data_IF_959415588768
#
_entry.id   IF_959415588768
#
_cell.length_a   1.000
_cell.length_b   1.000
_cell.length_c   1.000
_cell.angle_alpha   90.00
_cell.angle_beta   90.00
_cell.angle_gamma   90.00
#
_symmetry.space_group_name_H-M   'P 1'
#
loop_
_entity.id
_entity.type
_entity.pdbx_description
1 polymer ?
#
# COMPACT_ATOMS: atom_id res chain seq x y z
N UNK A 1 31.52 -28.35 -7.92
CA UNK A 1 31.07 -29.14 -6.50
C UNK A 1 30.40 -30.44 -6.89
N UNK A 2 30.18 -31.14 -5.76
CA UNK A 2 30.02 -32.69 -5.69
C UNK A 2 28.27 -32.49 -5.51
N UNK A 3 27.81 -33.90 -5.81
CA UNK A 3 26.03 -33.70 -5.60
C UNK A 3 25.95 -33.84 -4.01
N UNK A 4 26.65 -34.23 -3.18
CA UNK A 4 26.43 -33.96 -1.51
C UNK A 4 26.61 -32.81 -1.03
N UNK A 5 27.59 -31.91 -2.32
CA UNK A 5 27.83 -30.80 -1.93
C UNK A 5 27.04 -29.47 -1.91
N UNK A 6 26.56 -29.78 -3.11
CA UNK A 6 24.94 -28.85 -3.37
C UNK A 6 23.99 -29.12 -2.72
N UNK A 7 23.79 -30.03 -1.98
CA UNK A 7 23.24 -30.38 -0.61
C UNK A 7 23.50 -30.16 0.61
N UNK A 8 25.05 -29.79 0.61
CA UNK A 8 25.16 -28.67 2.24
C UNK A 8 26.08 -29.50 2.80
N UNK A 9 26.97 -30.53 2.19
CA UNK A 9 28.12 -31.30 3.00
C UNK A 9 29.37 -30.57 2.41
N UNK A 10 29.66 -30.44 3.41
CA UNK A 10 31.61 -29.79 3.04
C UNK A 10 32.58 -31.06 2.50
N UNK A 11 33.72 -30.62 2.11
CA UNK A 11 34.26 -31.11 1.18
C UNK A 11 35.13 -32.31 2.22
N UNK A 12 34.70 -31.95 3.31
CA UNK A 12 35.50 -32.88 4.61
C UNK A 12 34.39 -34.06 5.24
N UNK A 13 33.15 -33.55 5.38
CA UNK A 13 32.11 -34.34 5.33
C UNK A 13 31.66 -35.06 4.84
N UNK A 14 31.82 -34.92 3.79
CA UNK A 14 31.53 -35.69 2.20
C UNK A 14 32.29 -36.82 2.03
N UNK A 15 33.82 -36.92 2.37
CA UNK A 15 34.99 -37.44 2.68
C UNK A 15 34.75 -38.81 3.50
N UNK A 16 34.64 -38.07 4.73
CA UNK A 16 33.94 -38.90 6.40
C UNK A 16 32.88 -40.04 5.54
N UNK A 17 31.96 -39.24 5.22
CA UNK A 17 30.50 -40.16 5.16
C UNK A 17 30.57 -41.05 3.97
N UNK A 18 31.19 -40.87 2.80
CA UNK A 18 31.78 -41.52 1.87
C UNK A 18 32.78 -43.20 2.16
N UNK A 19 33.84 -42.35 3.60
CA UNK A 19 34.71 -43.36 3.92
C UNK A 19 33.69 -44.00 4.99
N UNK A 20 32.86 -43.69 5.87
CA UNK A 20 32.52 -44.89 6.48
C UNK A 20 30.75 -45.42 5.49
N UNK A 21 30.63 -45.09 4.75
CA UNK A 21 29.74 -46.40 3.92
C UNK A 21 30.62 -47.54 2.79
N UNK A 22 32.51 -47.53 2.77
CA UNK A 22 32.99 -48.28 2.34
C UNK A 22 33.29 -49.39 3.66
N UNK A 23 34.14 -48.96 4.89
CA UNK A 23 34.35 -49.01 5.59
C UNK A 23 34.09 -49.98 6.58
N UNK A 24 32.31 -49.31 6.77
CA UNK A 24 31.25 -49.58 7.64
C UNK A 24 31.46 -49.13 9.11
N UNK A 25 31.33 -49.51 10.15
CA UNK A 25 31.39 -49.14 11.52
C UNK A 25 32.79 -48.80 12.11
N UNK A 26 33.71 -47.83 12.08
CA UNK A 26 35.23 -47.26 12.21
C UNK A 26 35.45 -46.49 13.37
N UNK A 27 36.67 -46.73 13.67
CA UNK A 27 36.93 -45.43 15.22
C UNK A 27 37.44 -44.44 14.26
N UNK A 28 37.28 -43.39 15.14
CA UNK A 28 37.87 -42.08 13.94
C UNK A 28 39.52 -41.60 13.75
N UNK A 29 40.44 -42.88 14.58
CA UNK A 29 41.99 -42.85 13.76
C UNK A 29 41.79 -43.69 12.43
N UNK A 30 40.57 -45.05 12.48
CA UNK A 30 40.42 -45.41 10.96
C UNK A 30 39.62 -44.50 10.43
N UNK A 31 38.81 -43.40 10.48
CA UNK A 31 38.28 -43.20 9.61
C UNK A 31 38.99 -41.61 9.09
N UNK A 32 39.97 -41.11 9.95
CA UNK A 32 40.95 -39.94 9.08
C UNK A 32 41.85 -40.87 8.45
N UNK A 33 42.38 -42.46 8.81
CA UNK A 33 42.97 -42.76 8.11
C UNK A 33 42.65 -43.06 6.37
N UNK A 34 41.28 -43.52 6.64
CA UNK A 34 40.38 -43.84 5.28
C UNK A 34 39.77 -43.08 4.21
N UNK A 35 39.48 -41.35 4.85
CA UNK A 35 39.14 -40.18 4.05
C UNK A 35 39.77 -39.78 3.85
N UNK A 36 40.95 -39.25 4.56
CA UNK A 36 42.39 -38.42 4.18
C UNK A 36 41.95 -37.18 4.88
N UNK A 37 40.93 -36.82 6.04
CA UNK A 37 40.41 -36.09 6.96
C UNK A 37 41.75 -35.87 7.75
N UNK A 38 42.18 -34.97 8.23
CA UNK A 38 43.04 -34.91 9.06
C UNK A 38 42.83 -34.96 10.32
N UNK A 39 43.71 -36.14 11.84
CA UNK A 39 43.33 -36.05 12.72
C UNK A 39 42.77 -35.01 14.12
N UNK A 40 43.85 -33.62 13.24
CA UNK A 40 42.94 -32.53 13.94
C UNK A 40 41.75 -31.84 14.11
N UNK A 41 40.62 -32.48 12.67
CA UNK A 41 39.94 -32.31 12.09
C UNK A 41 38.57 -33.22 12.19
N UNK A 42 39.14 -34.85 12.75
CA UNK A 42 38.46 -35.56 12.47
C UNK A 42 36.73 -35.40 13.21
N UNK A 43 37.16 -35.37 14.58
CA UNK A 43 36.33 -35.13 15.44
C UNK A 43 35.35 -33.61 15.14
N UNK A 44 35.80 -32.68 15.05
CA UNK A 44 34.53 -31.84 14.26
C UNK A 44 33.78 -32.13 13.35
N UNK A 45 34.26 -32.87 12.34
CA UNK A 45 33.28 -32.64 11.02
C UNK A 45 32.56 -34.43 11.80
N UNK A 46 33.10 -35.46 12.28
CA UNK A 46 31.69 -36.27 12.89
C UNK A 46 31.16 -36.10 13.90
N UNK A 47 31.34 -34.85 14.66
CA UNK A 47 30.38 -34.06 15.58
C UNK A 47 29.21 -32.74 14.94
N UNK A 48 29.67 -32.65 13.35
CA UNK A 48 29.00 -32.07 12.75
C UNK A 48 28.15 -32.97 11.93
N UNK A 49 28.43 -34.07 11.59
CA UNK A 49 27.93 -35.49 11.03
C UNK A 49 26.98 -35.79 12.06
N UNK A 50 27.07 -35.81 12.61
CA UNK A 50 26.36 -36.73 14.25
C UNK A 50 24.94 -35.81 14.52
N UNK A 51 25.48 -34.51 14.61
CA UNK A 51 24.52 -33.05 14.67
C UNK A 51 23.78 -33.59 14.30
N UNK A 52 23.83 -33.32 12.62
CA UNK A 52 22.64 -33.11 11.36
C UNK A 52 22.21 -34.27 10.96
N UNK A 53 22.54 -35.60 12.24
CA UNK A 53 21.67 -36.80 12.22
C UNK A 53 22.59 -37.97 11.03
N UNK A 54 23.44 -37.58 10.15
CA UNK A 54 24.21 -38.06 8.83
C UNK A 54 24.91 -39.49 9.29
N UNK A 55 25.49 -40.03 10.58
CA UNK A 55 25.87 -41.16 11.03
C UNK A 55 25.28 -41.04 12.68
N UNK A 56 25.87 -42.29 13.20
CA UNK A 56 25.76 -42.98 13.91
C UNK A 56 26.57 -43.21 14.86
N UNK A 57 26.85 -43.41 16.47
CA UNK A 57 27.95 -43.84 17.02
C UNK A 57 27.28 -44.77 18.10
N UNK A 58 28.16 -45.78 18.17
CA UNK A 58 28.31 -47.25 18.88
C UNK A 58 29.06 -46.81 20.02
N UNK A 59 28.37 -47.21 21.27
CA UNK A 59 29.07 -47.03 22.39
C UNK A 59 29.76 -48.15 22.96
N UNK A 60 31.20 -48.30 22.12
CA UNK A 60 31.93 -49.20 21.68
C UNK A 60 33.55 -48.92 22.14
N UNK A 61 34.28 -49.43 23.16
CA UNK A 61 35.94 -49.04 23.57
C UNK A 61 36.93 -49.69 22.73
N UNK A 62 37.48 -48.63 21.56
CA UNK A 62 36.92 -47.14 21.27
C UNK A 62 36.07 -46.90 20.77
N UNK A 63 35.32 -46.13 20.76
CA UNK A 63 33.60 -45.35 20.08
C UNK A 63 34.33 -45.42 18.77
N UNK A 64 32.80 -46.19 17.95
CA UNK A 64 32.59 -46.32 16.47
C UNK A 64 31.85 -45.48 16.06
N UNK A 65 32.08 -45.35 15.24
CA UNK A 65 30.75 -44.01 14.14
C UNK A 65 30.48 -44.74 12.63
N UNK A 66 29.29 -45.23 12.44
CA UNK A 66 28.55 -45.78 11.48
C UNK A 66 27.66 -44.47 10.66
N UNK A 67 27.69 -44.75 9.00
CA UNK A 67 27.32 -43.57 8.39
C UNK A 67 25.37 -44.34 8.30
N UNK A 68 24.80 -43.29 8.42
CA UNK A 68 23.46 -43.35 7.94
C UNK A 68 22.92 -43.97 6.59
N UNK A 69 22.14 -44.98 6.37
CA UNK A 69 21.76 -45.27 4.85
C UNK A 69 21.79 -43.78 3.88
N UNK A 70 21.75 -43.96 2.82
CA UNK A 70 22.17 -42.92 1.59
C UNK A 70 21.04 -42.23 1.77
N UNK A 71 20.12 -42.83 1.51
CA UNK A 71 18.15 -42.04 1.15
C UNK A 71 18.26 -41.40 2.04
N UNK A 72 18.15 -42.12 3.29
CA UNK A 72 17.57 -41.24 4.72
C UNK A 72 19.21 -39.50 4.52
N UNK A 73 19.62 -39.74 4.20
CA UNK A 73 20.65 -38.87 4.25
C UNK A 73 20.83 -37.86 3.41
N UNK A 74 20.15 -38.06 2.28
CA UNK A 74 19.56 -37.37 0.96
C UNK A 74 18.76 -36.72 1.37
N UNK A 75 17.57 -37.57 1.80
CA UNK A 75 16.32 -36.60 2.17
C UNK A 75 16.54 -35.44 3.39
N UNK A 76 17.17 -35.94 4.21
CA UNK A 76 17.41 -35.04 5.10
C UNK A 76 18.32 -33.80 4.74
N UNK A 77 19.31 -33.63 4.32
CA UNK A 77 20.30 -32.29 3.63
C UNK A 77 19.44 -32.13 2.35
N UNK A 78 18.08 -32.63 1.66
CA UNK A 78 17.29 -32.16 0.92
C UNK A 78 16.31 -31.29 1.80
N UNK A 79 15.76 -31.64 2.77
CA UNK A 79 15.03 -31.00 3.67
C UNK A 79 16.20 -29.74 4.09
N UNK A 80 16.70 -29.68 4.97
CA UNK A 80 17.82 -29.08 5.96
C UNK A 80 17.83 -27.88 4.22
N UNK A 81 18.20 -28.21 3.22
CA UNK A 81 18.93 -27.32 2.50
C UNK A 81 17.24 -26.47 1.11
N UNK A 82 15.98 -27.32 1.47
CA UNK A 82 14.77 -26.32 1.26
C UNK A 82 14.55 -25.71 1.77
N UNK A 83 14.87 -25.74 3.20
CA UNK A 83 14.29 -24.53 4.68
C UNK A 83 15.28 -23.59 4.50
N UNK A 84 16.41 -23.88 4.12
CA UNK A 84 17.57 -22.70 4.13
C UNK A 84 16.99 -22.13 2.88
N UNK A 85 16.64 -22.40 1.68
CA UNK A 85 16.47 -21.67 1.00
C UNK A 85 14.97 -21.08 0.87
N UNK A 86 14.03 -21.52 1.66
CA UNK A 86 12.77 -20.59 1.91
C UNK A 86 13.04 -19.54 2.97
N UNK A 87 13.78 -20.04 3.84
CA UNK A 87 14.14 -18.93 4.68
C UNK A 87 15.09 -17.77 3.83
N UNK A 88 15.60 -17.95 2.69
CA UNK A 88 16.54 -16.89 2.13
C UNK A 88 15.27 -15.98 1.11
N UNK A 89 14.40 -16.52 0.77
CA UNK A 89 13.74 -16.47 -0.12
C UNK A 89 12.83 -15.10 0.66
N UNK A 90 12.08 -15.80 1.51
CA UNK A 90 11.69 -15.03 2.68
C UNK A 90 12.24 -14.02 3.15
N UNK A 91 13.17 -13.86 3.10
CA UNK A 91 13.91 -12.85 3.68
C UNK A 91 14.19 -11.51 2.66
N UNK A 92 14.68 -12.01 1.32
CA UNK A 92 14.91 -11.19 -0.15
C UNK A 92 13.07 -10.79 -0.50
N UNK A 93 12.25 -11.29 -0.09
CA UNK A 93 10.95 -10.78 -0.10
C UNK A 93 10.23 -9.98 0.73
N UNK A 94 11.05 -9.83 2.20
CA UNK A 94 11.08 -9.32 3.11
C UNK A 94 11.84 -7.82 2.52
N UNK A 95 13.11 -8.25 1.85
CA UNK A 95 13.90 -6.53 1.61
C UNK A 95 12.89 -5.89 0.24
N UNK A 96 12.31 -6.99 -1.01
CA UNK A 96 11.35 -6.05 -1.45
C UNK A 96 10.25 -5.75 -1.39
N UNK A 97 9.91 -6.11 -0.45
CA UNK A 97 8.56 -5.62 -0.04
C UNK A 97 8.72 -4.24 0.93
N UNK A 98 9.63 -3.91 1.63
CA UNK A 98 10.07 -2.99 2.11
C UNK A 98 10.93 -1.72 1.15
N UNK A 99 11.82 -1.99 0.15
CA UNK A 99 12.07 -1.56 -0.94
C UNK A 99 10.81 -0.93 -1.77
N UNK A 100 9.54 -1.74 -2.01
CA UNK A 100 8.53 -1.28 -2.53
C UNK A 100 8.04 -0.32 -1.88
N UNK A 101 7.38 -1.03 -0.70
CA UNK A 101 6.82 -0.12 0.84
C UNK A 101 7.66 1.75 0.83
N UNK A 102 9.25 1.62 0.37
CA UNK A 102 9.73 3.01 0.47
C UNK A 102 9.50 3.76 -1.17
N UNK A 103 9.24 3.09 -1.72
CA UNK A 103 8.96 3.89 -3.40
C UNK A 103 7.59 3.40 -4.06
N UNK A 104 6.73 3.66 -3.29
CA UNK A 104 5.31 4.12 -3.36
C UNK A 104 5.18 5.71 -2.63
N UNK A 105 4.35 6.43 -3.23
CA UNK A 105 3.95 7.37 -2.11
C UNK A 105 3.08 6.06 -0.87
N UNK A 106 3.37 6.65 0.18
CA UNK A 106 2.36 5.87 1.64
C UNK A 106 1.06 6.89 0.33
N UNK A 107 0.25 5.44 0.95
CA UNK A 107 -1.15 5.36 0.94
C UNK A 107 -1.65 6.74 1.79
N UNK A 108 -2.41 7.47 1.52
CA UNK A 108 -2.87 8.71 2.48
C UNK A 108 -3.43 7.97 3.39
N UNK A 109 -2.43 8.09 4.83
CA UNK A 109 -3.22 7.19 6.03
C UNK A 109 -4.68 7.64 6.17
N UNK A 110 -4.96 8.80 5.68
CA UNK A 110 -6.26 9.41 6.34
C UNK A 110 -7.34 9.51 4.89
N UNK A 111 -7.34 8.69 4.18
CA UNK A 111 -8.36 8.75 2.78
C UNK A 111 -9.49 7.72 3.03
N UNK A 112 -10.56 8.59 3.20
CA UNK A 112 -11.76 7.69 3.30
C UNK A 112 -12.82 8.07 2.07
N UNK A 113 -13.30 6.57 1.62
CA UNK A 113 -14.02 6.45 0.21
C UNK A 113 -15.72 6.62 0.86
N UNK A 114 -17.16 7.42 0.15
CA UNK A 114 -17.65 7.45 0.21
C UNK A 114 -18.66 6.99 -1.14
N UNK A 115 -19.00 5.50 -1.07
CA UNK A 115 -19.82 5.36 -2.76
C UNK A 115 -21.18 5.91 -2.75
N UNK A 116 -21.57 6.74 -4.01
CA UNK A 116 -23.05 7.07 -3.68
C UNK A 116 -23.05 7.82 -4.68
N UNK A 117 -24.37 8.15 -5.33
CA UNK A 117 -24.59 8.31 -6.07
C UNK A 117 -25.28 10.35 -6.29
N UNK A 118 -25.00 11.44 -7.19
CA UNK A 118 -24.98 12.62 -7.23
C UNK A 118 -26.62 12.69 -6.44
N UNK A 119 -26.50 13.37 -5.41
CA UNK A 119 -27.92 13.94 -4.61
C UNK A 119 -29.02 12.83 -4.32
N UNK A 120 -28.05 11.69 -3.92
CA UNK A 120 -28.59 10.69 -2.52
C UNK A 120 -28.73 11.06 -1.35
N UNK A 121 -29.11 10.53 -0.79
CA UNK A 121 -29.57 11.05 0.71
C UNK A 121 -28.26 10.63 1.74
N UNK A 122 -27.84 9.24 1.33
CA UNK A 122 -26.21 8.97 1.80
C UNK A 122 -25.31 10.18 1.42
N UNK A 123 -25.46 10.68 0.27
CA UNK A 123 -23.86 12.28 -0.24
C UNK A 123 -24.30 13.15 0.45
N UNK A 124 -25.84 13.37 0.78
CA UNK A 124 -26.49 14.79 1.34
C UNK A 124 -25.53 14.81 2.77
N UNK A 125 -26.27 13.51 3.58
CA UNK A 125 -25.60 13.24 4.96
C UNK A 125 -23.95 13.28 4.82
N UNK A 126 -23.58 12.79 3.85
CA UNK A 126 -21.68 12.88 3.69
C UNK A 126 -21.46 14.60 3.96
N UNK A 127 -22.41 14.45 2.67
CA UNK A 127 -21.47 16.16 2.30
C UNK A 127 -21.81 17.50 3.67
N UNK A 128 -23.02 17.01 4.43
CA UNK A 128 -23.15 17.83 5.41
C UNK A 128 -22.46 17.65 6.44
N UNK A 129 -22.12 16.71 6.88
CA UNK A 129 -21.29 16.20 8.28
C UNK A 129 -19.77 16.79 7.54
N UNK A 130 -19.50 16.51 6.33
CA UNK A 130 -18.16 17.12 6.14
C UNK A 130 -18.00 18.63 6.12
N UNK A 131 -19.51 19.05 5.51
CA UNK A 131 -18.98 20.90 6.01
C UNK A 131 -19.36 21.30 7.42
N UNK A 132 -19.82 20.48 8.43
CA UNK A 132 -20.15 20.93 9.72
C UNK A 132 -18.59 20.82 10.17
N UNK A 133 -17.35 20.37 9.73
CA UNK A 133 -16.22 20.57 10.48
C UNK A 133 -15.20 21.79 9.72
N UNK A 134 -15.82 22.34 8.35
CA UNK A 134 -15.29 23.85 8.25
C UNK A 134 -15.62 24.83 9.44
N UNK A 135 -14.50 25.71 9.77
CA UNK A 135 -14.69 26.90 10.85
C UNK A 135 -13.63 27.91 10.35
N UNK A 136 -13.11 28.26 9.35
CA UNK A 136 -12.76 29.13 8.09
C UNK A 136 -12.80 29.56 6.57
N UNK A 137 -12.71 28.75 5.90
CA UNK A 137 -12.37 28.68 4.54
C UNK A 137 -13.06 28.00 3.66
N UNK A 138 -13.98 27.93 2.44
CA UNK A 138 -14.09 26.53 1.75
C UNK A 138 -13.53 26.75 0.14
N UNK A 139 -12.63 25.98 -0.32
CA UNK A 139 -12.46 26.43 -1.88
C UNK A 139 -12.92 25.50 -2.69
N UNK A 140 -13.86 25.75 -3.32
CA UNK A 140 -14.39 24.23 -4.25
C UNK A 140 -14.80 24.93 -5.64
N UNK A 141 -14.15 23.52 -6.69
CA UNK A 141 -14.22 23.77 -7.89
C UNK A 141 -15.94 22.63 -8.57
N UNK A 142 -16.82 23.62 -9.46
CA UNK A 142 -17.42 22.53 -9.64
C UNK A 142 -17.80 22.74 -11.29
N UNK A 143 -17.58 21.29 -11.33
CA UNK A 143 -17.73 21.12 -12.76
C UNK A 143 -18.15 19.48 -13.69
N UNK A 144 -17.62 18.59 -13.79
CA UNK A 144 -18.19 17.19 -14.06
C UNK A 144 -18.46 16.15 -12.83
N UNK A 145 -19.45 15.86 -12.26
CA UNK A 145 -20.85 15.64 -13.33
C UNK A 145 -22.14 16.78 -13.34
N UNK A 146 -21.48 18.10 -12.19
CA UNK A 146 -22.79 18.46 -12.05
C UNK A 146 -23.09 19.17 -13.22
N UNK A 147 -22.39 19.77 -14.30
CA UNK A 147 -22.68 20.53 -15.46
C UNK A 147 -24.09 19.30 -16.71
N UNK A 148 -23.71 18.18 -16.14
CA UNK A 148 -24.93 16.95 -16.76
C UNK A 148 -25.90 17.10 -15.99
N UNK A 149 -25.78 17.19 -14.56
CA UNK A 149 -26.61 16.98 -13.88
C UNK A 149 -27.95 17.55 -13.49
N UNK A 150 -29.17 17.25 -13.90
CA UNK A 150 -30.06 17.70 -13.33
C UNK A 150 -30.67 18.65 -12.59
N UNK A 151 -30.84 20.03 -12.45
CA UNK A 151 -31.07 20.82 -11.86
C UNK A 151 -31.72 20.68 -10.30
N UNK A 152 -33.11 19.82 -10.42
CA UNK A 152 -33.46 19.24 -9.09
C UNK A 152 -32.13 18.56 -8.23
N UNK A 153 -31.13 17.84 -9.05
CA UNK A 153 -30.03 16.97 -8.03
C UNK A 153 -29.02 18.01 -7.81
N UNK A 154 -28.40 18.56 -8.39
CA UNK A 154 -27.74 20.22 -8.01
C UNK A 154 -27.81 20.99 -7.08
N UNK A 155 -29.24 21.11 -6.87
CA UNK A 155 -30.20 21.70 -5.84
C UNK A 155 -29.57 21.38 -4.87
N UNK A 156 -30.14 19.80 -4.59
CA UNK A 156 -29.95 19.29 -3.07
C UNK A 156 -28.59 18.92 -2.55
N UNK A 157 -27.71 19.29 -3.72
CA UNK A 157 -26.13 18.89 -3.22
C UNK A 157 -25.69 20.25 -2.80
N UNK A 158 -25.87 21.48 -3.32
CA UNK A 158 -26.04 22.96 -2.45
C UNK A 158 -26.61 23.25 -1.09
N UNK A 159 -28.00 22.66 -1.34
CA UNK A 159 -29.06 22.76 0.08
C UNK A 159 -28.04 21.82 1.11
N UNK A 160 -27.55 20.83 0.56
CA UNK A 160 -27.10 19.78 1.64
C UNK A 160 -25.50 20.72 2.05
N UNK A 161 -24.71 21.77 1.39
CA UNK A 161 -23.25 22.36 1.19
C UNK A 161 -23.72 22.97 2.17
N UNK A 162 -25.00 23.69 2.15
CA UNK A 162 -24.89 25.48 3.08
C UNK A 162 -25.73 25.04 4.69
N UNK A 163 -26.23 23.70 4.24
CA UNK A 163 -27.18 23.68 5.35
C UNK A 163 -26.05 23.54 6.76
N UNK A 164 -25.09 22.31 5.89
CA UNK A 164 -23.98 22.09 6.69
C UNK A 164 -22.77 23.36 7.55
N UNK A 165 -23.05 24.47 6.37
CA UNK A 165 -21.78 25.38 6.81
C UNK A 165 -22.39 26.19 8.20
N UNK A 166 -21.05 26.02 8.29
CA UNK A 166 -21.05 27.55 9.79
C UNK A 166 -20.81 29.08 9.04
N UNK A 167 -21.92 29.69 9.57
CA UNK A 167 -21.93 31.23 9.16
C UNK A 167 -21.20 31.91 9.33
N UNK A 168 -19.92 31.79 9.46
CA UNK A 168 -18.51 32.33 9.84
C UNK A 168 -17.59 32.10 8.49
N UNK A 169 -18.07 31.32 7.79
CA UNK A 169 -17.14 30.50 6.73
C UNK A 169 -17.33 31.62 5.48
N UNK A 170 -15.65 31.63 4.91
CA UNK A 170 -15.60 32.30 3.52
C UNK A 170 -15.76 31.60 2.92
N UNK A 171 -16.23 31.55 1.66
CA UNK A 171 -16.79 30.45 0.33
C UNK A 171 -16.02 30.83 -1.00
N UNK A 172 -15.01 30.20 -1.41
CA UNK A 172 -14.66 30.32 -2.83
C UNK A 172 -14.91 29.64 -3.61
N UNK A 173 -15.69 29.45 -5.06
CA UNK A 173 -16.46 29.10 -5.78
C UNK A 173 -15.82 28.97 -6.86
N UNK A 174 -14.95 28.09 -7.95
CA UNK A 174 -14.93 27.89 -9.39
C UNK A 174 -15.79 27.17 -10.03
N UNK A 175 -16.67 27.72 -11.14
CA UNK A 175 -17.83 26.84 -11.50
C UNK A 175 -17.68 26.97 -12.81
N UNK A 176 -17.82 25.64 -13.50
CA UNK A 176 -17.40 25.51 -15.16
C UNK A 176 -18.63 26.59 -16.20
N UNK A 177 -18.31 27.14 -17.01
CA UNK A 177 -19.46 27.70 -17.97
C UNK A 177 -20.66 26.82 -18.10
N UNK A 178 -20.40 25.69 -18.19
CA UNK A 178 -21.59 24.74 -18.58
C UNK A 178 -22.19 24.82 -17.40
N UNK A 179 -21.97 24.49 -16.26
CA UNK A 179 -22.42 24.58 -14.94
C UNK A 179 -23.47 25.73 -14.25
N UNK A 180 -23.17 26.99 -15.28
CA UNK A 180 -23.63 28.20 -15.10
C UNK A 180 -24.95 28.46 -15.81
N UNK A 181 -24.81 27.56 -17.58
CA UNK A 181 -25.76 27.21 -17.92
C UNK A 181 -27.26 26.50 -17.70
N UNK A 182 -26.62 25.40 -16.58
CA UNK A 182 -27.67 24.48 -15.97
C UNK A 182 -28.47 24.99 -14.97
N UNK A 183 -27.49 26.02 -14.42
CA UNK A 183 -28.05 26.26 -13.21
C UNK A 183 -28.71 27.94 -13.25
N UNK A 184 -30.16 27.99 -12.61
CA UNK A 184 -30.56 29.37 -11.88
C UNK A 184 -29.71 30.10 -11.34
N UNK A 185 -29.67 31.75 -11.65
CA UNK A 185 -28.74 32.72 -10.88
C UNK A 185 -29.36 32.96 -9.58
N UNK A 186 -30.48 32.56 -9.57
CA UNK A 186 -30.98 32.49 -7.79
C UNK A 186 -30.16 31.39 -6.91
N UNK A 187 -29.43 30.73 -7.68
CA UNK A 187 -28.94 29.50 -6.64
C UNK A 187 -27.72 30.57 -6.37
N UNK A 188 -26.77 31.72 -6.34
CA UNK A 188 -25.96 32.30 -5.91
C UNK A 188 -26.83 33.34 -4.78
N UNK A 189 -27.72 33.98 -4.88
CA UNK A 189 -28.35 34.74 -4.16
C UNK A 189 -28.63 34.07 -2.53
N UNK A 190 -28.89 32.73 -2.83
CA UNK A 190 -29.13 31.91 -1.91
C UNK A 190 -27.93 31.63 -1.66
N UNK A 191 -27.04 31.37 -1.85
CA UNK A 191 -25.22 31.17 -1.50
C UNK A 191 -25.25 32.36 -0.63
N UNK A 192 -25.08 33.80 -0.29
CA UNK A 192 -25.07 35.09 -0.22
C UNK A 192 -25.63 35.05 1.27
N UNK A 193 -26.80 34.37 1.57
CA UNK A 193 -27.70 34.32 3.28
C UNK A 193 -26.94 33.34 4.05
N UNK A 194 -26.10 32.51 3.75
CA UNK A 194 -25.81 31.07 4.59
C UNK A 194 -24.52 31.44 5.31
N UNK A 195 -23.10 32.10 4.66
CA UNK A 195 -22.06 32.33 4.81
C UNK A 195 -21.49 33.97 4.97
N UNK A 196 -20.75 33.94 5.53
CA UNK A 196 -19.91 35.46 5.92
C UNK A 196 -19.57 35.86 4.60
N UNK A 197 -19.03 35.02 3.42
CA UNK A 197 -18.38 35.58 2.46
C UNK A 197 -18.70 34.49 1.54
N UNK A 198 -19.26 34.70 0.04
CA UNK A 198 -19.25 34.09 -1.21
C UNK A 198 -18.50 34.68 -2.28
N UNK A 199 -17.35 34.34 -2.89
CA UNK A 199 -16.67 34.71 -4.13
C UNK A 199 -17.10 33.93 -5.33
N UNK A 200 -17.39 34.03 -6.54
CA UNK A 200 -17.40 33.13 -7.35
C UNK A 200 -16.66 33.62 -8.96
N UNK A 201 -16.25 32.54 -8.89
CA UNK A 201 -15.46 32.60 -10.52
C UNK A 201 -15.92 31.80 -11.32
N UNK A 202 -15.51 31.80 -12.95
CA UNK A 202 -15.71 31.11 -13.74
C UNK A 202 -15.04 30.91 -14.97
N UNK A 203 -14.78 29.17 -14.71
CA UNK A 203 -13.63 28.60 -16.13
C UNK A 203 -14.37 28.15 -17.15
N UNK A 204 -13.82 28.26 -18.37
CA UNK A 204 -14.53 27.38 -19.37
C UNK A 204 -14.73 26.33 -18.81
N UNK A 205 -13.85 25.77 -18.85
CA UNK A 205 -13.77 23.90 -19.07
C UNK A 205 -12.96 23.67 -17.51
N UNK A 206 -13.45 22.60 -16.59
CA UNK A 206 -12.98 22.08 -15.69
C UNK A 206 -12.77 20.36 -15.48
N UNK A 207 -11.52 19.84 -15.84
CA UNK A 207 -11.68 18.85 -15.47
C UNK A 207 -12.19 17.76 -14.63
N UNK A 208 -12.15 18.04 -13.63
CA UNK A 208 -12.42 17.24 -12.08
C UNK A 208 -12.83 18.34 -11.04
N UNK A 209 -14.15 17.87 -10.23
CA UNK A 209 -14.88 19.00 -9.01
C UNK A 209 -14.37 18.15 -8.12
N UNK A 210 -13.85 19.28 -6.96
CA UNK A 210 -13.43 18.74 -6.08
C UNK A 210 -13.99 20.18 -4.78
N UNK A 211 -13.14 20.14 -3.59
CA UNK A 211 -13.24 20.77 -2.83
C UNK A 211 -12.29 20.68 -1.65
N UNK A 212 -11.99 21.80 -1.22
CA UNK A 212 -11.34 21.84 -0.17
C UNK A 212 -11.57 22.91 1.68
N UNK A 213 -11.32 21.94 2.36
CA UNK A 213 -12.08 22.64 3.70
C UNK A 213 -10.85 23.02 4.60
N UNK A 214 -11.05 23.90 5.11
CA UNK A 214 -9.55 24.94 5.74
C UNK A 214 -8.41 24.26 5.70
N UNK A 215 -8.01 24.09 4.44
CA UNK A 215 -6.79 23.44 4.10
C UNK A 215 -6.45 22.19 4.92
N UNK A 216 -7.15 21.27 5.12
CA UNK A 216 -6.77 20.38 6.58
C UNK A 216 -7.57 19.20 5.53
N UNK A 217 -8.67 18.89 4.96
CA UNK A 217 -9.06 18.20 4.21
C UNK A 217 -9.46 18.48 2.72
N UNK A 218 -9.13 17.62 1.64
CA UNK A 218 -10.07 17.91 0.05
C UNK A 218 -10.79 16.64 -0.33
N UNK A 219 -11.72 16.41 -0.58
CA UNK A 219 -12.93 15.83 -1.28
C UNK A 219 -12.76 16.14 -2.91
N UNK A 220 -12.87 15.05 -3.57
CA UNK A 220 -12.45 14.67 -5.35
C UNK A 220 -13.64 13.95 -5.59
N UNK A 221 -14.69 14.38 -6.54
CA UNK A 221 -15.40 13.38 -6.93
C UNK A 221 -14.99 12.35 -8.03
N UNK A 222 -15.63 10.92 -8.06
CA UNK A 222 -15.25 10.40 -8.75
C UNK A 222 -16.31 10.12 -9.75
N UNK A 223 -16.28 10.26 -11.15
CA UNK A 223 -17.28 10.62 -12.06
C UNK A 223 -17.46 8.79 -12.43
N UNK A 224 -18.58 8.60 -12.55
CA UNK A 224 -19.35 7.23 -12.83
C UNK A 224 -18.38 7.17 -14.68
N UNK A 225 -17.66 5.67 -15.03
CA UNK A 225 -17.10 5.51 -15.96
C UNK A 225 -18.47 5.45 -17.41
N UNK A 226 -20.19 5.49 -16.99
CA UNK A 226 -20.94 5.37 -18.25
C UNK A 226 -21.44 6.25 -18.60
N UNK A 227 -22.25 7.15 -17.38
CA UNK A 227 -22.88 8.44 -16.81
C UNK A 227 -22.63 9.59 -16.58
N UNK A 228 -22.48 10.20 -17.52
CA UNK A 228 -21.83 11.95 -17.17
C UNK A 228 -22.56 12.68 -16.04
N UNK A 229 -23.65 12.17 -15.76
CA UNK A 229 -24.62 12.86 -15.13
C UNK A 229 -24.33 12.52 -13.97
N UNK A 230 -23.77 11.56 -13.59
CA UNK A 230 -23.52 10.79 -11.98
C UNK A 230 -22.21 10.76 -11.75
N UNK A 231 -21.63 10.22 -10.26
CA UNK A 231 -20.20 9.90 -9.89
C UNK A 231 -20.87 8.37 -9.24
N UNK A 232 -19.81 7.66 -8.88
CA UNK A 232 -19.70 6.77 -8.27
C UNK A 232 -19.69 6.89 -6.75
N UNK A 233 -18.59 8.00 -6.21
CA UNK A 233 -18.83 8.60 -4.94
C UNK A 233 -17.69 9.51 -4.94
N UNK A 234 -17.02 9.74 -3.53
CA UNK A 234 -16.67 10.48 -3.43
C UNK A 234 -15.69 10.06 -2.60
N UNK A 235 -13.64 10.58 -2.87
CA UNK A 235 -12.86 10.64 -2.20
C UNK A 235 -12.49 11.70 -1.11
N UNK A 236 -12.66 11.62 0.50
CA UNK A 236 -11.86 12.50 0.70
C UNK A 236 -10.42 11.98 1.73
N UNK A 237 -9.60 13.06 1.09
CA UNK A 237 -7.95 12.66 1.75
C UNK A 237 -7.56 14.15 2.91
N UNK A 238 -7.20 13.90 4.02
CA UNK A 238 -6.51 14.42 5.19
C UNK A 238 -5.16 14.85 5.27
N UNK A 239 -4.22 13.62 3.63
CA UNK A 239 -3.07 14.15 3.82
C UNK A 239 -2.77 15.55 3.77
N UNK A 240 -2.00 15.92 4.43
CA UNK A 240 -1.48 17.48 4.24
C UNK A 240 -0.62 17.81 2.84
N UNK A 241 0.01 16.84 2.05
CA UNK A 241 0.80 17.14 1.14
C UNK A 241 0.08 17.34 -0.29
N UNK A 242 -1.21 16.32 -0.02
CA UNK A 242 -2.34 16.47 -1.13
C UNK A 242 -3.12 17.47 -0.74
N UNK A 243 -3.30 17.79 0.32
CA UNK A 243 -4.62 18.81 0.20
C UNK A 243 -3.48 20.18 0.19
N UNK A 244 -2.21 20.18 0.24
CA UNK A 244 -1.61 21.54 -0.22
C UNK A 244 -1.33 21.53 -1.91
N UNK A 245 -1.31 20.46 -2.65
CA UNK A 245 -0.87 20.50 -4.01
C UNK A 245 -2.47 20.72 -4.63
N UNK A 246 -3.90 19.93 -4.28
CA UNK A 246 -5.36 20.66 -4.82
C UNK A 246 -4.96 22.15 -4.18
N UNK A 247 -4.79 22.61 -3.54
CA UNK A 247 -5.28 23.96 -2.91
C UNK A 247 -4.19 24.71 -3.60
N UNK A 248 -2.74 24.29 -3.88
CA UNK A 248 -1.98 24.79 -5.28
C UNK A 248 -3.02 25.09 -6.61
N UNK A 249 -3.05 23.96 -7.02
CA UNK A 249 -4.12 23.57 -8.44
C UNK A 249 -5.38 25.28 -8.51
N UNK A 250 -6.06 25.10 -6.78
CA UNK A 250 -6.93 26.09 -7.20
C UNK A 250 -6.84 27.16 -6.93
N UNK A 251 -5.50 27.58 -6.46
CA UNK A 251 -5.34 28.80 -6.95
C UNK A 251 -4.60 29.35 -8.22
N UNK A 252 -3.92 28.35 -8.73
CA UNK A 252 -3.84 28.70 -10.31
C UNK A 252 -4.76 28.79 -10.80
N UNK A 253 -5.50 28.04 -10.35
CA UNK A 253 -6.76 28.39 -11.47
C UNK A 253 -7.95 29.61 -10.86
N UNK A 254 -7.77 29.84 -9.99
CA UNK A 254 -8.71 30.78 -9.60
C UNK A 254 -8.07 32.43 -9.85
N UNK A 255 -6.42 32.41 -9.92
CA UNK A 255 -5.91 33.34 -10.60
C UNK A 255 -6.28 33.56 -11.78
N UNK A 256 -6.31 32.60 -12.68
CA UNK A 256 -6.63 32.83 -14.63
C UNK A 256 -8.60 32.81 -14.75
N UNK A 257 -9.45 32.43 -13.57
CA UNK A 257 -10.81 32.59 -13.59
C UNK A 257 -11.17 33.76 -13.62
N UNK A 258 -12.50 34.46 -14.53
CA UNK A 258 -13.30 35.33 -14.36
C UNK A 258 -14.41 35.56 -12.59
N UNK A 259 -14.47 36.11 -12.62
CA UNK A 259 -15.39 37.10 -11.50
C UNK A 259 -16.99 37.25 -12.28
N UNK A 260 -17.67 35.76 -11.30
CA UNK A 260 -19.17 36.30 -11.85
C UNK A 260 -19.53 37.73 -11.83
N UNK A 261 -19.10 38.47 -10.60
CA UNK A 261 -20.10 39.37 -10.02
C UNK A 261 -18.96 40.20 -9.82
N UNK A 262 -18.63 41.78 -9.87
CA UNK A 262 -17.32 42.85 -9.62
C UNK A 262 -17.75 43.21 -8.14
#
# INVERSE_FOLDING_TARGET
>A
MTELGELGLSSYEEKVYRALLVTGAATATDISAASGVPKGRIYDVLNNLQARQLIRTQSTEPTRYIAEQPDTVVDRLLAERTAELQQEWARYRNVANSVRSNLLPTLPTDASIWLGTLGSEEMQTALQEHMETATNSVHAIVGPPYESAPWETLKREVEAFFDGAQSGISVSLLISEQVLETTPKSLFDTAEEHVAEVRIRVLPEVSVSFDIIDQTVTTIDIPHPQRAIDRIGVVAVNDSDIVDEFERQFQELWSEAVPLRE
#
